data_IF_318964744720
#
_entry.id   IF_318964744720
#
_cell.length_a   1.000
_cell.length_b   1.000
_cell.length_c   1.000
_cell.angle_alpha   90.00
_cell.angle_beta   90.00
_cell.angle_gamma   90.00
#
_symmetry.space_group_name_H-M   'P 1'
#
loop_
_entity.id
_entity.type
_entity.pdbx_description
1 polymer ?
#
# COMPACT_ATOMS: atom_id res chain seq x y z
N UNK A 1 -3.16 5.45 10.13
CA UNK A 1 -3.83 5.63 10.23
C UNK A 1 -4.57 4.03 10.87
N UNK A 2 -5.16 4.33 11.97
CA UNK A 2 -5.28 2.67 12.66
C UNK A 2 -6.62 2.17 11.41
N UNK A 3 -6.07 0.61 11.80
CA UNK A 3 -6.57 -0.27 10.49
C UNK A 3 -8.19 -0.35 11.23
N UNK A 4 -8.85 -0.66 9.69
CA UNK A 4 -10.50 -0.82 9.60
C UNK A 4 -11.09 0.74 9.03
N UNK A 5 -12.49 0.81 8.99
CA UNK A 5 -13.12 1.64 8.28
C UNK A 5 -14.40 2.30 9.42
N UNK A 6 -13.95 2.52 10.81
CA UNK A 6 -14.85 3.02 11.79
C UNK A 6 -14.50 4.73 12.21
N UNK A 7 -15.16 4.60 13.30
CA UNK A 7 -15.20 6.46 13.52
C UNK A 7 -13.93 7.19 13.66
N UNK A 8 -12.51 6.59 14.72
CA UNK A 8 -11.57 6.91 14.55
C UNK A 8 -10.91 7.46 13.10
N UNK A 9 -11.18 6.54 11.63
CA UNK A 9 -10.53 7.19 10.52
C UNK A 9 -11.90 8.32 9.87
N UNK A 10 -12.69 8.17 10.17
CA UNK A 10 -13.49 9.29 10.05
C UNK A 10 -13.42 10.73 10.60
N UNK A 11 -13.19 10.13 12.16
CA UNK A 11 -12.65 11.61 12.83
C UNK A 11 -11.21 12.24 12.61
N UNK A 12 -10.35 11.81 11.97
CA UNK A 12 -8.96 12.16 11.50
C UNK A 12 -9.12 12.48 10.25
N UNK A 13 -9.93 12.21 9.16
CA UNK A 13 -9.67 12.86 8.33
C UNK A 13 -10.71 14.10 8.03
N UNK A 14 -11.56 14.12 9.08
CA UNK A 14 -12.70 15.28 9.07
C UNK A 14 -11.41 16.90 10.22
N UNK A 15 -10.98 16.26 10.94
CA UNK A 15 -9.82 17.21 11.79
C UNK A 15 -8.56 17.54 11.27
N UNK A 16 -7.85 16.65 10.19
CA UNK A 16 -6.95 17.12 9.47
C UNK A 16 -6.74 16.90 8.31
N UNK A 17 -6.20 18.18 7.31
CA UNK A 17 -6.00 18.26 6.26
C UNK A 17 -5.26 17.47 5.22
N UNK A 18 -6.04 16.30 4.94
CA UNK A 18 -5.28 14.94 3.76
C UNK A 18 -5.38 15.05 2.45
N UNK A 19 -3.80 15.62 2.09
CA UNK A 19 -3.53 15.74 0.62
C UNK A 19 -4.12 14.48 -0.66
N UNK A 20 -4.45 13.63 0.39
CA UNK A 20 -4.81 12.11 -0.33
C UNK A 20 -4.54 10.46 0.35
N UNK A 21 -5.28 10.03 0.02
CA UNK A 21 -5.23 8.22 1.15
C UNK A 21 -4.51 7.60 -0.01
N UNK A 22 -3.96 6.55 0.62
CA UNK A 22 -3.11 5.47 -0.28
C UNK A 22 -3.48 3.96 0.47
N UNK A 23 -4.06 3.18 -0.64
CA UNK A 23 -4.87 2.31 0.04
C UNK A 23 -3.79 0.75 0.37
N UNK A 24 -3.52 0.47 1.19
CA UNK A 24 -2.86 -0.85 1.29
C UNK A 24 -3.51 -1.71 1.73
N UNK A 25 -3.17 -2.99 0.68
CA UNK A 25 -3.44 -4.40 0.97
C UNK A 25 -2.71 -5.71 0.85
N UNK A 26 -3.19 -6.65 1.25
CA UNK A 26 -2.73 -7.95 0.65
C UNK A 26 -3.77 -8.88 -0.26
N UNK A 27 -3.21 -9.80 -1.40
CA UNK A 27 -3.98 -9.91 -2.38
C UNK A 27 -5.41 -10.81 -2.23
N UNK A 28 -5.11 -10.98 -0.97
CA UNK A 28 -6.20 -12.42 -0.56
C UNK A 28 -7.84 -11.60 -0.15
N UNK A 29 -9.04 -12.48 -0.33
CA UNK A 29 -10.23 -11.16 -0.61
C UNK A 29 -10.81 -10.73 0.91
N UNK A 30 -9.64 -11.16 1.67
CA UNK A 30 -10.39 -10.61 2.89
C UNK A 30 -9.92 -9.23 3.39
N UNK A 31 -8.70 -9.25 2.90
CA UNK A 31 -7.85 -8.03 2.84
C UNK A 31 -8.25 -7.28 1.69
N UNK A 32 -8.64 -7.51 0.50
CA UNK A 32 -9.23 -6.75 -0.26
C UNK A 32 -10.56 -6.39 0.11
N UNK A 33 -11.67 -6.83 0.75
CA UNK A 33 -12.63 -6.72 0.93
C UNK A 33 -12.75 -5.21 1.87
N UNK A 34 -11.24 -4.98 2.86
CA UNK A 34 -11.89 -4.07 3.78
C UNK A 34 -10.85 -2.57 3.00
N UNK A 35 -9.80 -3.52 1.87
CA UNK A 35 -9.39 -2.38 1.30
C UNK A 35 -10.86 -1.37 0.50
N UNK A 36 -11.32 -2.41 0.32
CA UNK A 36 -12.86 -2.04 -0.69
C UNK A 36 -13.58 -0.81 0.15
N UNK A 37 -13.81 -1.32 1.30
CA UNK A 37 -14.62 -0.37 2.18
C UNK A 37 -13.91 0.80 2.49
N UNK A 38 -12.51 0.81 2.83
CA UNK A 38 -11.60 2.15 3.05
C UNK A 38 -11.42 3.04 2.26
N UNK A 39 -11.48 2.60 1.12
CA UNK A 39 -11.33 3.66 -0.12
C UNK A 39 -12.94 4.43 -0.67
N UNK A 40 -13.75 3.42 -0.50
CA UNK A 40 -15.22 3.72 -0.13
C UNK A 40 -15.70 5.18 0.40
N UNK A 41 -14.99 4.60 2.03
CA UNK A 41 -15.04 5.71 3.13
C UNK A 41 -14.43 7.15 2.59
N UNK A 42 -13.28 6.82 2.15
CA UNK A 42 -12.07 8.49 1.97
C UNK A 42 -12.94 8.87 0.55
N UNK A 43 -13.75 8.25 -0.35
CA UNK A 43 -14.70 8.79 -1.21
C UNK A 43 -15.58 9.57 -0.90
N UNK A 44 -16.59 9.36 0.13
CA UNK A 44 -18.13 10.04 1.58
C UNK A 44 -16.92 11.10 2.21
N UNK A 45 -16.17 11.17 2.51
CA UNK A 45 -15.58 12.40 3.01
C UNK A 45 -14.45 12.93 2.11
N UNK A 46 -14.73 12.83 1.07
CA UNK A 46 -13.72 13.61 0.02
C UNK A 46 -12.48 13.88 -0.09
N UNK A 47 -11.93 13.01 0.66
CA UNK A 47 -10.27 12.55 0.29
C UNK A 47 -9.61 11.91 -1.00
N UNK A 48 -9.09 12.19 -1.71
CA UNK A 48 -8.82 11.67 -2.88
C UNK A 48 -7.88 10.18 -2.69
N UNK A 49 -8.31 9.47 -3.42
CA UNK A 49 -7.23 7.90 -3.39
C UNK A 49 -6.55 8.25 -4.32
N UNK A 50 -5.75 8.39 -4.09
CA UNK A 50 -4.16 7.92 -4.70
C UNK A 50 -3.95 7.01 -5.74
N UNK A 51 -4.19 5.53 -5.08
CA UNK A 51 -4.74 4.62 -5.72
C UNK A 51 -4.11 3.12 -4.52
N UNK A 52 -3.82 1.94 -4.90
CA UNK A 52 -3.28 0.89 -3.97
C UNK A 52 -2.26 0.23 -4.35
N UNK A 53 -1.24 0.01 -3.30
CA UNK A 53 0.00 -0.84 -2.99
C UNK A 53 -0.82 -2.11 -2.37
N UNK A 54 -0.14 -3.29 -3.23
CA UNK A 54 -0.17 -4.40 -3.04
C UNK A 54 0.99 -4.66 -2.27
N UNK A 55 0.77 -5.23 -1.19
CA UNK A 55 1.50 -6.04 -0.03
C UNK A 55 1.92 -7.12 0.03
N UNK A 56 2.88 -7.99 0.35
CA UNK A 56 3.34 -9.52 0.41
C UNK A 56 2.82 -9.91 -1.09
N UNK A 57 2.82 -9.38 -2.13
CA UNK A 57 2.44 -9.59 -3.46
C UNK A 57 3.35 -10.77 -3.87
N UNK A 58 4.41 -11.29 -3.50
CA UNK A 58 5.28 -12.60 -3.68
C UNK A 58 6.29 -12.76 -2.95
N UNK A 59 6.44 -13.93 -2.43
CA UNK A 59 7.18 -14.72 -1.95
C UNK A 59 8.61 -15.29 -3.11
N UNK A 60 9.93 -15.23 -2.65
CA UNK A 60 10.63 -15.48 -3.59
C UNK A 60 11.64 -16.24 -2.29
N UNK A 61 12.13 -17.77 -2.73
CA UNK A 61 12.74 -18.94 -1.89
C UNK A 61 14.18 -18.37 -1.90
N UNK A 62 14.27 -18.10 -0.78
CA UNK A 62 15.86 -17.61 -0.55
C UNK A 62 17.05 -18.77 -1.27
N UNK A 63 16.63 -20.00 -1.14
CA UNK A 63 17.61 -21.41 -1.48
C UNK A 63 17.17 -21.47 -2.94
N UNK A 64 16.08 -21.71 -3.72
CA UNK A 64 16.38 -21.94 -5.42
C UNK A 64 15.89 -20.83 -6.22
N UNK A 65 15.35 -19.48 -5.40
CA UNK A 65 14.83 -18.35 -6.07
C UNK A 65 13.67 -18.57 -6.96
N UNK A 66 12.60 -19.32 -6.69
CA UNK A 66 11.86 -19.68 -7.03
C UNK A 66 10.38 -18.27 -6.25
N UNK A 67 9.73 -18.10 -7.21
CA UNK A 67 8.95 -16.75 -7.06
C UNK A 67 7.49 -17.57 -6.91
N UNK A 68 6.73 -17.33 -5.51
CA UNK A 68 5.14 -17.58 -5.69
C UNK A 68 4.32 -16.87 -5.48
N UNK A 69 3.09 -16.68 -5.79
CA UNK A 69 2.08 -16.03 -5.61
C UNK A 69 0.93 -16.23 -4.14
N UNK A 70 2.34 -16.71 -3.17
CA UNK A 70 0.98 -17.69 -2.19
C UNK A 70 0.37 -16.72 -1.75
N UNK A 71 -0.07 -15.45 -1.68
CA UNK A 71 -1.64 -15.18 -1.42
C UNK A 71 -2.11 -14.34 -2.79
N UNK A 72 -2.14 -15.07 -3.49
CA UNK A 72 -2.79 -14.52 -4.78
C UNK A 72 -1.67 -13.54 -5.42
N UNK A 73 -2.29 -13.16 -7.15
CA UNK A 73 -1.52 -12.11 -7.79
C UNK A 73 -1.82 -10.86 -8.33
N UNK A 74 -3.28 -11.11 -8.46
CA UNK A 74 -3.72 -10.13 -9.12
C UNK A 74 -4.73 -9.48 -8.10
N UNK A 75 -4.75 -9.27 -7.28
CA UNK A 75 -6.01 -9.07 -6.12
C UNK A 75 -6.05 -7.77 -5.94
N UNK A 76 -5.07 -6.79 -5.60
CA UNK A 76 -5.28 -5.36 -5.55
C UNK A 76 -5.56 -4.54 -7.26
N UNK A 77 -4.78 -5.36 -8.18
CA UNK A 77 -5.55 -4.64 -9.39
C UNK A 77 -6.38 -4.97 -10.10
N UNK A 78 -7.16 -5.92 -9.78
CA UNK A 78 -9.01 -6.38 -10.18
C UNK A 78 -9.35 -5.30 -8.98
N UNK A 79 -9.03 -5.37 -7.89
CA UNK A 79 -9.64 -4.16 -6.90
C UNK A 79 -9.19 -2.92 -7.08
N UNK A 80 -8.03 -2.19 -7.48
CA UNK A 80 -8.42 -1.29 -8.26
C UNK A 80 -8.78 -0.42 -9.62
N UNK A 81 -9.16 -1.37 -10.81
CA UNK A 81 -10.20 -1.47 -11.84
C UNK A 81 -11.52 -0.89 -11.48
N UNK A 82 -11.74 -2.13 -10.57
CA UNK A 82 -13.39 -2.06 -10.38
C UNK A 82 -13.63 -0.74 -9.45
N UNK A 83 -12.64 0.09 -8.87
CA UNK A 83 -12.76 1.80 -8.39
C UNK A 83 -12.26 2.66 -9.13
N UNK A 84 -12.40 2.35 -10.59
CA UNK A 84 -11.04 3.10 -11.18
C UNK A 84 -10.12 3.37 -10.77
N UNK A 85 -9.16 3.10 -10.05
CA UNK A 85 -7.84 3.19 -9.45
C UNK A 85 -6.83 2.66 -10.43
N UNK A 86 -5.67 3.47 -9.92
CA UNK A 86 -4.39 2.38 -10.46
C UNK A 86 -3.71 2.09 -9.18
N UNK A 87 -2.64 0.77 -9.41
CA UNK A 87 -1.84 0.17 -8.67
C UNK A 87 -0.50 1.09 -8.44
N UNK A 88 0.29 1.72 -7.61
CA UNK A 88 1.29 2.48 -7.19
C UNK A 88 2.12 1.20 -7.78
N UNK A 89 2.33 0.15 -6.65
CA UNK A 89 3.37 -0.77 -6.87
C UNK A 89 2.66 -1.97 -5.90
N UNK A 90 3.82 -2.42 -6.23
CA UNK A 90 3.67 -4.22 -5.37
C UNK A 90 5.28 -4.21 -4.21
N UNK A 91 5.29 -4.64 -2.85
CA UNK A 91 6.07 -4.67 -1.81
C UNK A 91 6.24 -6.36 -1.78
N UNK A 92 7.52 -6.74 -1.66
CA UNK A 92 7.53 -8.60 -1.93
C UNK A 92 7.40 -8.72 -0.46
N UNK A 93 6.77 -9.69 -0.12
CA UNK A 93 6.81 -10.85 1.31
C UNK A 93 8.34 -11.03 1.36
N UNK A 94 9.39 -10.60 2.16
CA UNK A 94 11.06 -10.74 2.31
C UNK A 94 10.97 -10.39 3.36
N UNK A 95 12.16 -11.50 3.58
CA UNK A 95 12.88 -11.59 5.10
C UNK A 95 13.31 -9.99 5.62
N UNK A 96 14.59 -10.00 5.03
CA UNK A 96 14.93 -8.42 5.26
C UNK A 96 13.62 -7.41 5.84
N UNK A 97 12.85 -7.33 5.28
CA UNK A 97 11.71 -6.21 5.33
C UNK A 97 11.40 -6.11 6.71
N UNK A 98 11.03 -7.96 6.93
CA UNK A 98 10.45 -8.01 8.30
C UNK A 98 11.58 -7.86 9.52
N UNK A 99 12.35 -8.36 9.27
CA UNK A 99 13.93 -7.78 10.61
C UNK A 99 14.18 -6.83 10.23
N UNK A 100 14.06 -5.95 9.50
CA UNK A 100 14.65 -4.56 9.49
C UNK A 100 13.42 -3.78 10.14
N UNK A 101 12.04 -4.04 9.55
CA UNK A 101 10.66 -3.16 10.59
C UNK A 101 10.99 -3.80 12.05
N UNK A 102 11.58 -4.82 12.30
CA UNK A 102 11.41 -4.96 14.06
C UNK A 102 12.42 -4.51 14.48
N UNK A 103 13.16 -3.93 14.04
CA UNK A 103 14.67 -3.70 14.93
C UNK A 103 14.54 -1.99 14.80
N UNK A 104 13.31 -1.68 13.82
CA UNK A 104 13.32 0.33 14.06
C UNK A 104 13.97 0.41 12.73
N UNK A 105 14.63 -0.30 12.09
CA UNK A 105 15.79 -0.08 10.88
C UNK A 105 15.39 -0.14 9.41
N UNK A 106 14.26 0.55 9.16
CA UNK A 106 13.54 0.22 7.61
C UNK A 106 14.14 -0.23 6.58
N UNK A 107 14.06 -0.66 5.58
CA UNK A 107 14.74 -1.55 4.78
C UNK A 107 15.42 -0.32 3.69
N UNK A 108 14.40 0.61 3.75
CA UNK A 108 15.22 1.96 2.68
C UNK A 108 16.15 2.61 3.29
N UNK A 109 16.44 2.35 5.14
CA UNK A 109 17.41 3.13 5.32
C UNK A 109 18.68 2.30 5.80
N UNK A 110 18.66 0.74 6.23
CA UNK A 110 19.28 -0.06 6.75
C UNK A 110 19.95 -0.94 5.19
N UNK A 111 19.13 -1.15 3.94
CA UNK A 111 19.65 -1.25 2.64
C UNK A 111 19.28 -0.78 1.12
N UNK A 112 19.69 1.04 1.29
CA UNK A 112 18.92 1.52 0.35
C UNK A 112 18.98 0.83 -1.05
N UNK A 113 20.04 0.38 -1.77
CA UNK A 113 20.26 -0.32 -2.95
C UNK A 113 19.41 -1.67 -3.13
N UNK A 114 19.00 -2.39 -2.08
CA UNK A 114 18.52 -3.30 -2.29
C UNK A 114 17.04 -3.36 -3.62
N UNK A 115 16.08 -4.71 -3.75
CA UNK A 115 15.36 -4.37 -4.13
C UNK A 115 13.80 -4.57 -3.90
N UNK A 116 13.87 -4.45 -2.07
CA UNK A 116 13.19 -4.15 -1.83
C UNK A 116 13.11 -2.23 -1.42
N UNK A 117 13.91 -1.93 -0.63
CA UNK A 117 14.52 -0.64 -0.70
C UNK A 117 13.95 0.16 -2.39
N UNK A 118 13.84 -0.25 -3.09
CA UNK A 118 13.84 0.30 -4.75
C UNK A 118 12.22 0.06 -4.70
N UNK A 119 11.72 -1.20 -3.83
CA UNK A 119 10.03 -0.86 -4.56
C UNK A 119 9.23 -0.23 -3.53
N UNK A 120 9.84 0.67 -2.49
CA UNK A 120 8.88 1.04 -2.13
C UNK A 120 9.41 2.47 -2.63
N UNK A 121 10.69 3.25 -3.01
CA UNK A 121 11.02 4.31 -3.50
C UNK A 121 10.01 4.34 -4.92
N UNK A 122 9.83 3.35 -5.62
CA UNK A 122 9.23 3.58 -6.74
C UNK A 122 7.45 3.82 -6.30
N UNK A 123 6.93 3.30 -5.40
CA UNK A 123 6.11 3.58 -4.63
C UNK A 123 5.90 5.03 -4.56
N UNK A 124 6.91 5.52 -3.82
CA UNK A 124 6.94 6.83 -3.19
C UNK A 124 7.26 8.22 -4.54
N UNK A 125 7.62 7.57 -5.40
CA UNK A 125 7.45 8.97 -6.57
C UNK A 125 6.29 8.57 -7.12
N UNK A 126 5.68 7.46 -7.58
CA UNK A 126 3.95 7.26 -7.84
C UNK A 126 2.99 8.17 -7.04
N UNK A 127 3.77 7.94 -6.11
CA UNK A 127 2.22 8.94 -5.02
C UNK A 127 2.84 10.56 -5.11
N UNK A 128 3.53 10.95 -4.98
CA UNK A 128 4.21 12.04 -5.33
C UNK A 128 3.75 12.69 -6.57
N UNK A 129 3.93 12.05 -7.61
CA UNK A 129 3.06 12.34 -8.95
C UNK A 129 1.84 12.37 -9.22
N UNK A 130 1.05 11.39 -8.21
CA UNK A 130 -0.51 11.79 -8.12
C UNK A 130 -0.52 12.84 -6.56
N UNK A 131 -0.33 13.45 -6.25
CA UNK A 131 -0.64 14.54 -5.10
C UNK A 131 -1.03 15.54 -6.06
N UNK A 132 -2.63 15.99 -5.44
CA UNK A 132 -2.64 17.30 -6.14
C UNK A 132 -1.45 18.48 -5.59
N UNK A 133 -1.76 19.55 -6.43
CA UNK A 133 -0.56 20.85 -6.26
C UNK A 133 -1.65 20.96 -4.65
N UNK A 134 -0.42 21.49 -3.39
CA UNK A 134 -0.79 22.28 -2.54
C UNK A 134 -1.42 23.54 -2.68
N UNK A 135 -3.03 23.78 -2.12
CA UNK A 135 -3.27 25.14 -2.53
C UNK A 135 -2.51 26.29 -1.45
N UNK A 136 -2.22 27.05 -2.79
CA UNK A 136 -1.50 28.67 -2.02
C UNK A 136 -2.55 29.01 -0.91
#
# INVERSE_FOLDING_TARGET
>A
MPPGTGDVQLSVSQNIPISGAVIVSTPQDVALMDAHKGAEMFRKVHVPVLGLVQNMSVFQCPKCKHKTHIFGADGARKLARALGLDVLGDVPLHLNIREASDTGQPIVFSQPESDEAKAYLRIAVEVVRRLPPHPE
#
